data_IF_015119286355
#
_entry.id   IF_015119286355
#
_cell.length_a   1.000
_cell.length_b   1.000
_cell.length_c   1.000
_cell.angle_alpha   90.00
_cell.angle_beta   90.00
_cell.angle_gamma   90.00
#
_symmetry.space_group_name_H-M   'P 1'
#
loop_
_entity.id
_entity.type
_entity.pdbx_description
1 polymer ?
#
# COMPACT_ATOMS: atom_id res chain seq x y z
N UNK A 1 0.62 45.73 -21.90
CA UNK A 1 0.65 45.02 -22.65
C UNK A 1 -0.94 44.74 -22.39
N UNK A 2 -1.63 45.17 -23.78
CA UNK A 2 -3.12 45.27 -23.72
C UNK A 2 -3.60 43.86 -24.30
N UNK A 3 -4.10 42.47 -23.71
CA UNK A 3 -4.85 41.99 -24.93
C UNK A 3 -6.45 42.10 -24.47
N UNK A 4 -7.54 43.04 -25.62
CA UNK A 4 -8.26 43.04 -26.22
C UNK A 4 -8.72 42.21 -27.00
N UNK A 5 -9.95 41.14 -26.94
CA UNK A 5 -10.36 40.32 -27.30
C UNK A 5 -11.47 40.87 -28.26
N UNK A 6 -11.92 40.78 -29.23
CA UNK A 6 -12.65 41.40 -30.13
C UNK A 6 -13.79 40.99 -30.36
N UNK A 7 -14.94 40.65 -30.66
CA UNK A 7 -16.05 39.48 -31.62
C UNK A 7 -16.41 39.60 -32.73
N UNK A 8 -16.06 38.67 -33.74
CA UNK A 8 -16.59 38.95 -34.74
C UNK A 8 -17.41 37.70 -35.15
N UNK A 9 -18.78 38.44 -35.81
CA UNK A 9 -19.51 36.98 -35.68
C UNK A 9 -19.76 36.79 -37.65
N UNK A 10 -19.98 35.81 -37.61
CA UNK A 10 -20.25 35.03 -39.05
C UNK A 10 -21.24 34.26 -39.14
N UNK A 11 -22.44 34.05 -39.99
CA UNK A 11 -23.65 33.11 -39.49
C UNK A 11 -23.72 31.76 -40.32
N UNK A 12 -25.13 31.57 -39.86
CA UNK A 12 -25.94 30.45 -40.89
C UNK A 12 -25.45 29.06 -41.79
N UNK A 13 -25.66 28.06 -41.07
CA UNK A 13 -26.59 26.79 -42.24
C UNK A 13 -27.09 25.89 -41.04
N UNK A 14 -28.44 25.53 -40.92
CA UNK A 14 -28.81 24.71 -40.26
C UNK A 14 -29.23 23.46 -40.52
N UNK A 15 -29.81 22.17 -40.07
CA UNK A 15 -30.44 21.09 -39.89
C UNK A 15 -31.51 21.06 -38.39
N UNK A 16 -32.12 21.64 -38.82
CA UNK A 16 -32.92 21.40 -36.90
C UNK A 16 -33.63 20.20 -37.30
N UNK A 17 -34.07 19.33 -35.73
CA UNK A 17 -35.15 18.67 -35.32
C UNK A 17 -35.64 18.55 -34.09
N UNK A 18 -36.07 19.23 -33.97
CA UNK A 18 -37.08 19.34 -32.53
C UNK A 18 -38.49 19.95 -33.44
N UNK A 19 -39.69 18.93 -32.68
CA UNK A 19 -40.63 19.29 -31.10
C UNK A 19 -41.21 17.47 -30.34
N UNK A 20 -41.30 18.22 -29.46
CA UNK A 20 -42.91 17.61 -28.72
C UNK A 20 -41.89 16.41 -26.92
N UNK A 21 -42.16 17.83 -25.76
CA UNK A 21 -43.11 17.93 -25.06
C UNK A 21 -43.14 16.53 -23.96
N UNK A 22 -43.68 17.11 -22.52
CA UNK A 22 -43.60 17.00 -21.82
C UNK A 22 -43.92 15.24 -21.35
N UNK A 23 -42.87 15.21 -19.87
CA UNK A 23 -43.20 14.29 -18.72
C UNK A 23 -42.46 14.70 -17.64
N UNK A 24 -42.96 15.44 -16.50
CA UNK A 24 -42.70 15.52 -15.29
C UNK A 24 -42.14 14.56 -14.65
N UNK A 25 -40.51 14.31 -14.33
CA UNK A 25 -40.26 13.04 -13.12
C UNK A 25 -39.13 13.64 -12.37
N UNK A 26 -39.76 13.96 -11.28
CA UNK A 26 -39.17 14.46 -10.16
C UNK A 26 -38.27 13.31 -9.12
N UNK A 27 -37.43 13.23 -9.94
CA UNK A 27 -36.53 12.22 -8.48
C UNK A 27 -35.15 12.95 -8.84
N UNK A 28 -34.35 13.58 -7.55
CA UNK A 28 -34.77 13.27 -6.42
C UNK A 28 -33.22 13.28 -5.92
N UNK A 29 -32.87 13.90 -4.92
CA UNK A 29 -31.55 13.98 -3.63
C UNK A 29 -30.70 13.54 -3.81
N UNK A 30 -29.62 14.73 -3.91
CA UNK A 30 -28.25 14.76 -3.43
C UNK A 30 -27.21 15.67 -3.35
N UNK A 31 -28.15 17.31 -3.52
CA UNK A 31 -26.93 18.29 -3.25
C UNK A 31 -27.87 18.43 -1.72
N UNK A 32 -27.52 18.29 -1.08
CA UNK A 32 -27.75 18.73 0.18
C UNK A 32 -27.56 17.85 1.67
N UNK A 33 -26.66 16.89 1.82
CA UNK A 33 -26.38 15.93 2.93
C UNK A 33 -25.08 16.32 3.29
N UNK A 34 -24.77 17.14 4.22
CA UNK A 34 -23.24 17.07 5.13
C UNK A 34 -22.10 17.80 5.32
N UNK A 35 -23.04 19.38 5.37
CA UNK A 35 -21.81 20.76 5.83
C UNK A 35 -21.53 20.43 7.16
N UNK A 36 -21.69 19.17 7.72
CA UNK A 36 -20.74 18.57 9.25
C UNK A 36 -20.21 17.12 9.04
N UNK A 37 -20.92 16.32 8.65
CA UNK A 37 -20.45 15.12 8.12
C UNK A 37 -19.13 14.97 7.01
N UNK A 38 -18.94 15.95 6.03
CA UNK A 38 -18.08 15.81 5.38
C UNK A 38 -16.74 16.57 6.38
N UNK A 39 -16.99 17.20 7.22
CA UNK A 39 -16.16 17.98 7.84
C UNK A 39 -15.67 16.63 9.46
N UNK A 40 -16.65 15.78 9.90
CA UNK A 40 -16.10 14.75 10.68
C UNK A 40 -15.35 13.93 10.41
N UNK A 41 -15.64 13.71 8.47
CA UNK A 41 -14.64 12.24 8.50
C UNK A 41 -13.80 13.02 8.29
N UNK A 42 -13.14 14.22 7.50
CA UNK A 42 -12.09 14.91 7.25
C UNK A 42 -11.30 14.96 8.70
N UNK A 43 -11.55 15.52 9.71
CA UNK A 43 -10.97 15.22 10.89
C UNK A 43 -11.03 13.87 11.45
N UNK A 44 -11.55 13.02 11.42
CA UNK A 44 -10.90 11.75 11.46
C UNK A 44 -10.41 11.31 11.29
N UNK A 45 -10.45 11.60 9.47
CA UNK A 45 -9.14 11.00 8.63
C UNK A 45 -7.60 11.16 8.69
N UNK A 46 -8.21 12.51 8.99
CA UNK A 46 -6.51 13.10 9.07
C UNK A 46 -5.91 12.83 10.72
N UNK A 47 -6.54 12.69 12.14
CA UNK A 47 -6.44 12.56 13.25
C UNK A 47 -5.70 10.71 12.90
N UNK A 48 -6.28 9.72 12.38
CA UNK A 48 -5.93 8.73 12.52
C UNK A 48 -4.68 8.36 11.79
N UNK A 49 -4.39 8.79 10.37
CA UNK A 49 -3.19 9.36 9.89
C UNK A 49 -2.37 9.67 10.38
N UNK A 50 -2.37 10.66 11.22
CA UNK A 50 -1.76 11.25 12.12
C UNK A 50 -1.10 10.05 13.67
N UNK A 51 -2.21 9.64 14.06
CA UNK A 51 -1.62 8.34 14.37
C UNK A 51 -1.06 7.25 14.51
N UNK A 52 -1.30 6.90 13.05
CA UNK A 52 -0.38 5.54 12.05
C UNK A 52 0.87 6.31 12.04
N UNK A 53 1.11 7.48 12.03
CA UNK A 53 2.02 8.25 11.86
C UNK A 53 3.17 8.24 12.61
N UNK A 54 2.32 8.87 14.08
CA UNK A 54 3.35 8.95 15.30
C UNK A 54 3.61 7.32 15.88
N UNK A 55 2.40 6.66 15.90
CA UNK A 55 2.80 5.06 16.27
C UNK A 55 3.79 4.24 15.46
N UNK A 56 3.37 3.90 14.13
CA UNK A 56 4.30 3.68 13.42
C UNK A 56 5.60 3.92 13.11
N UNK A 57 5.86 4.96 13.10
CA UNK A 57 7.45 5.67 13.42
C UNK A 57 8.06 5.15 14.24
N UNK A 58 7.51 5.54 15.86
CA UNK A 58 8.03 4.88 16.47
C UNK A 58 8.03 3.35 16.52
N UNK A 59 7.79 2.70 16.46
CA UNK A 59 7.65 1.49 16.41
C UNK A 59 8.36 0.90 15.66
N UNK A 60 8.63 1.66 14.28
CA UNK A 60 9.67 0.89 13.18
C UNK A 60 10.71 1.38 13.42
N UNK A 61 10.82 2.33 13.98
CA UNK A 61 12.35 2.65 14.68
C UNK A 61 12.80 2.20 15.65
N UNK A 62 11.92 1.44 16.27
CA UNK A 62 12.16 0.89 17.57
C UNK A 62 12.75 -1.03 17.45
N UNK A 63 11.74 -0.85 16.00
CA UNK A 63 12.16 -2.65 15.50
C UNK A 63 13.73 -2.44 14.59
N UNK A 64 14.09 -1.11 14.07
CA UNK A 64 14.96 -1.04 13.55
C UNK A 64 16.07 -1.27 14.52
N UNK A 65 16.04 -0.18 15.75
CA UNK A 65 17.51 -0.25 16.74
C UNK A 65 17.75 -1.91 17.20
N UNK A 66 16.74 -2.18 17.64
CA UNK A 66 16.84 -3.17 18.72
C UNK A 66 17.15 -4.63 17.35
N UNK A 67 17.00 -4.39 16.59
CA UNK A 67 17.27 -5.42 14.98
C UNK A 67 18.59 -5.38 14.79
N UNK A 68 19.15 -4.41 14.94
CA UNK A 68 20.35 -3.43 14.71
C UNK A 68 20.97 -4.15 15.62
N UNK A 69 20.65 -3.56 16.66
CA UNK A 69 21.71 -3.95 18.05
C UNK A 69 21.64 -5.76 18.33
N UNK A 70 20.57 -6.39 17.99
CA UNK A 70 20.64 -8.04 18.01
C UNK A 70 21.16 -8.53 16.55
N UNK A 71 21.27 -7.97 15.62
CA UNK A 71 21.85 -8.33 14.65
C UNK A 71 23.61 -8.65 14.66
N UNK A 72 24.14 -7.61 15.41
CA UNK A 72 25.14 -7.63 15.89
C UNK A 72 25.86 -8.36 17.05
N UNK A 73 24.41 -8.91 17.97
CA UNK A 73 24.85 -9.95 19.26
C UNK A 73 24.67 -11.56 18.82
N UNK A 74 23.60 -11.82 17.71
CA UNK A 74 23.40 -13.22 17.50
C UNK A 74 22.34 -12.79 16.18
N UNK A 75 23.21 -13.86 15.26
CA UNK A 75 23.20 -14.55 13.75
C UNK A 75 21.66 -14.92 13.72
N UNK A 76 20.63 -13.88 13.46
CA UNK A 76 19.14 -14.29 13.25
C UNK A 76 19.43 -14.24 11.67
N UNK A 77 18.34 -15.30 10.88
CA UNK A 77 18.70 -15.30 9.66
C UNK A 77 17.66 -14.51 9.09
N UNK A 78 16.87 -13.84 9.69
CA UNK A 78 15.75 -13.26 9.35
C UNK A 78 16.16 -11.88 9.30
N UNK A 79 16.85 -11.30 9.92
CA UNK A 79 16.89 -9.65 10.56
C UNK A 79 17.22 -8.97 9.28
N UNK A 80 17.84 -9.35 7.97
CA UNK A 80 17.64 -8.57 6.56
C UNK A 80 16.45 -8.34 6.06
N UNK A 81 15.60 -9.03 6.28
CA UNK A 81 13.79 -8.64 5.98
C UNK A 81 13.41 -7.98 6.64
N UNK A 82 13.37 -8.03 8.22
CA UNK A 82 13.05 -7.01 9.22
C UNK A 82 13.62 -5.64 8.76
N UNK A 83 15.00 -5.75 8.23
CA UNK A 83 15.19 -4.35 8.55
C UNK A 83 14.64 -3.46 7.05
N UNK A 84 14.30 -4.81 6.03
CA UNK A 84 13.60 -3.71 4.96
C UNK A 84 12.10 -3.44 5.05
N UNK A 85 11.49 -4.22 5.85
CA UNK A 85 9.93 -4.15 5.92
C UNK A 85 9.65 -2.98 6.42
N UNK A 86 10.78 -2.87 7.77
CA UNK A 86 10.92 -1.19 8.82
C UNK A 86 11.50 -0.52 8.07
N UNK A 87 12.39 -0.39 6.88
CA UNK A 87 12.58 1.05 6.16
C UNK A 87 11.13 1.35 5.40
N UNK A 88 10.40 0.48 4.47
CA UNK A 88 9.51 0.22 3.30
C UNK A 88 8.58 0.56 4.16
N UNK A 89 8.76 0.65 5.51
CA UNK A 89 7.04 0.98 6.29
C UNK A 89 7.62 2.98 7.18
N UNK A 90 8.65 2.93 7.40
CA UNK A 90 8.91 4.20 7.48
C UNK A 90 8.97 5.23 6.56
N UNK A 91 9.28 4.68 5.05
CA UNK A 91 9.17 5.37 3.95
C UNK A 91 7.57 5.65 3.63
N UNK A 92 6.80 4.65 3.55
CA UNK A 92 5.21 4.97 3.59
C UNK A 92 5.02 5.84 4.65
N UNK A 93 5.41 5.63 6.15
CA UNK A 93 4.79 6.55 6.98
C UNK A 93 5.11 8.07 6.88
N UNK A 94 6.46 8.45 6.24
CA UNK A 94 6.96 9.73 5.66
C UNK A 94 6.11 10.37 4.76
N UNK A 95 5.17 9.89 3.92
CA UNK A 95 4.40 10.28 3.19
C UNK A 95 3.47 10.34 3.64
N UNK A 96 2.82 10.32 4.73
CA UNK A 96 1.42 10.47 5.25
C UNK A 96 1.19 11.72 5.29
N UNK A 97 2.44 12.52 5.89
CA UNK A 97 1.77 13.84 6.69
C UNK A 97 1.74 14.72 5.10
N UNK A 98 2.50 14.64 4.45
CA UNK A 98 1.81 15.21 2.87
C UNK A 98 0.85 14.99 2.42
N UNK A 99 0.04 13.37 2.51
CA UNK A 99 -1.53 13.80 2.26
C UNK A 99 -2.28 14.34 3.17
N UNK A 100 -2.24 14.36 4.11
CA UNK A 100 -2.88 14.63 5.13
C UNK A 100 -2.66 16.33 4.93
N UNK A 101 -1.55 17.08 4.73
CA UNK A 101 -1.42 18.36 4.09
C UNK A 101 -2.07 18.47 2.89
N UNK A 102 -2.21 17.57 1.74
CA UNK A 102 -3.35 18.08 0.94
C UNK A 102 -4.42 17.49 1.16
N UNK A 103 -5.41 16.60 1.99
CA UNK A 103 -6.65 16.31 1.90
C UNK A 103 -6.96 17.90 3.08
N UNK A 104 -6.30 18.33 4.29
CA UNK A 104 -6.85 19.70 4.45
C UNK A 104 -6.76 20.72 3.69
N UNK A 105 -5.62 21.28 2.96
CA UNK A 105 -5.49 22.07 2.12
C UNK A 105 -6.51 21.85 0.86
N UNK A 106 -7.35 21.01 0.92
CA UNK A 106 -8.32 20.92 -0.54
C UNK A 106 -7.82 21.27 -1.96
N UNK A 107 -6.10 21.16 -1.77
CA UNK A 107 -5.66 21.53 -2.92
C UNK A 107 -3.88 20.98 -3.37
N UNK A 108 -3.20 20.87 -3.98
CA UNK A 108 -1.95 20.12 -4.42
C UNK A 108 -0.90 20.93 -4.02
N UNK A 109 -0.42 21.03 -3.51
CA UNK A 109 1.02 21.95 -3.11
C UNK A 109 2.27 21.83 -3.34
N UNK A 110 2.62 20.03 -3.64
CA UNK A 110 3.89 19.90 -3.60
C UNK A 110 4.42 19.61 -5.15
N UNK A 111 3.67 20.33 -6.01
CA UNK A 111 3.83 20.27 -7.69
C UNK A 111 4.04 19.34 -8.15
N UNK A 112 4.66 19.06 -9.36
CA UNK A 112 4.56 17.64 -10.17
C UNK A 112 5.37 16.75 -10.03
N UNK A 113 6.52 17.65 -8.93
CA UNK A 113 7.42 16.38 -8.26
C UNK A 113 6.55 15.43 -7.32
N UNK A 114 6.25 16.20 -6.00
CA UNK A 114 5.95 15.62 -5.07
C UNK A 114 4.51 14.50 -5.67
N UNK A 115 3.67 14.68 -6.89
CA UNK A 115 2.57 14.33 -7.19
C UNK A 115 3.58 12.86 -7.47
N UNK A 116 4.52 12.15 -8.58
CA UNK A 116 5.24 11.36 -8.87
C UNK A 116 5.89 11.28 -7.21
N UNK A 117 6.64 11.58 -6.65
CA UNK A 117 7.05 10.94 -5.50
C UNK A 117 6.33 10.43 -4.32
N UNK A 118 5.50 11.03 -4.30
CA UNK A 118 4.98 10.57 -3.15
C UNK A 118 3.62 9.46 -3.49
N UNK A 119 3.06 9.28 -4.76
CA UNK A 119 2.26 8.15 -5.26
C UNK A 119 3.10 7.28 -5.52
N UNK A 120 3.94 7.29 -5.95
CA UNK A 120 5.22 6.22 -6.24
C UNK A 120 5.91 5.32 -5.28
N UNK A 121 5.94 6.46 -4.31
CA UNK A 121 6.42 5.68 -2.68
C UNK A 121 5.56 5.16 -1.90
N UNK A 122 4.46 5.07 -2.04
CA UNK A 122 3.05 4.78 -1.93
C UNK A 122 2.67 3.44 -2.23
N UNK A 123 3.06 3.40 -3.55
CA UNK A 123 3.21 2.03 -4.50
C UNK A 123 3.84 1.03 -3.98
N UNK A 124 5.48 1.73 -4.41
CA UNK A 124 7.04 1.26 -4.54
C UNK A 124 6.83 0.28 -2.91
N UNK A 125 6.19 0.94 -1.74
CA UNK A 125 6.44 0.78 -0.48
C UNK A 125 5.64 -0.73 0.09
N UNK A 126 3.92 -0.60 -0.78
CA UNK A 126 3.26 -1.11 -0.18
C UNK A 126 3.34 -2.75 -1.55
N UNK A 127 3.99 -2.95 -2.45
CA UNK A 127 4.70 -4.09 -3.44
C UNK A 127 5.73 -4.55 -2.76
N UNK A 128 6.58 -3.78 -1.97
CA UNK A 128 7.96 -4.21 -1.24
C UNK A 128 7.79 -4.87 0.16
N UNK A 129 6.67 -4.52 0.99
CA UNK A 129 6.35 -5.07 2.16
C UNK A 129 5.73 -6.27 1.89
N UNK A 130 4.85 -6.57 0.62
CA UNK A 130 3.70 -7.67 0.74
C UNK A 130 5.21 -8.69 0.02
N UNK A 131 6.29 -8.38 -0.67
CA UNK A 131 6.94 -9.16 -1.43
C UNK A 131 7.98 -9.71 -0.11
N UNK A 132 8.68 -8.91 0.89
CA UNK A 132 9.22 -8.99 1.71
C UNK A 132 8.70 -10.28 3.02
N UNK A 133 7.33 -9.78 3.06
CA UNK A 133 6.40 -10.66 4.27
C UNK A 133 5.97 -12.26 3.35
N UNK A 134 5.99 -12.08 1.69
CA UNK A 134 5.82 -13.86 1.30
C UNK A 134 7.62 -14.42 1.40
N UNK A 135 8.52 -13.90 1.03
CA UNK A 135 9.70 -14.50 1.23
C UNK A 135 9.87 -14.95 2.72
N UNK A 136 9.87 -14.05 3.56
CA UNK A 136 9.47 -14.22 5.09
C UNK A 136 8.72 -15.32 5.30
N UNK A 137 7.55 -15.65 4.83
CA UNK A 137 6.86 -16.45 5.37
C UNK A 137 7.27 -18.07 4.72
N UNK A 138 7.70 -17.29 3.54
CA UNK A 138 8.75 -18.89 2.62
C UNK A 138 9.58 -19.33 3.28
N UNK A 139 10.48 -18.61 3.96
CA UNK A 139 11.84 -18.94 5.09
C UNK A 139 11.68 -19.59 6.03
N UNK A 140 10.16 -18.83 6.49
CA UNK A 140 9.84 -19.81 7.78
C UNK A 140 9.37 -21.03 7.43
N UNK A 141 8.36 -21.41 6.48
CA UNK A 141 8.25 -22.37 6.05
C UNK A 141 9.18 -23.55 5.63
N UNK A 142 10.22 -22.92 4.82
CA UNK A 142 11.59 -24.15 4.93
C UNK A 142 12.21 -24.34 6.19
N UNK A 143 12.21 -23.32 6.86
CA UNK A 143 13.04 -23.63 8.00
C UNK A 143 12.17 -24.65 8.86
N UNK A 144 10.99 -25.13 8.79
CA UNK A 144 10.19 -25.96 9.81
C UNK A 144 10.14 -27.01 8.78
N UNK A 145 9.88 -26.86 7.56
CA UNK A 145 9.77 -28.18 6.53
C UNK A 145 11.19 -29.14 6.33
N UNK A 146 11.96 -28.61 6.27
CA UNK A 146 13.31 -29.24 6.06
C UNK A 146 14.73 -28.40 7.38
N UNK A 147 15.04 -28.86 8.19
CA UNK A 147 15.83 -28.06 9.22
C UNK A 147 17.02 -28.47 8.96
N UNK A 148 17.82 -29.12 8.01
CA UNK A 148 19.09 -29.08 8.37
C UNK A 148 19.22 -28.55 6.74
N UNK A 149 18.24 -27.95 5.72
CA UNK A 149 18.28 -27.46 4.49
C UNK A 149 18.38 -25.59 4.76
N UNK A 150 17.13 -25.33 5.58
CA UNK A 150 17.23 -23.97 5.87
C UNK A 150 18.44 -23.17 6.57
N UNK A 151 19.26 -24.04 7.75
CA UNK A 151 20.48 -22.71 7.60
C UNK A 151 21.60 -22.57 6.82
N UNK A 152 21.30 -22.74 5.56
CA UNK A 152 22.16 -22.71 4.26
C UNK A 152 22.35 -21.65 3.71
N UNK A 153 21.41 -20.95 3.93
CA UNK A 153 21.13 -19.50 3.05
C UNK A 153 22.12 -18.63 3.90
N UNK A 154 23.39 -18.11 2.73
CA UNK A 154 23.93 -16.96 2.95
C UNK A 154 23.54 -15.96 3.24
N UNK A 155 24.07 -15.07 3.70
CA UNK A 155 23.50 -13.61 4.27
C UNK A 155 23.51 -13.33 2.78
N UNK A 156 24.36 -13.20 2.06
CA UNK A 156 24.54 -12.67 0.93
C UNK A 156 23.36 -12.89 0.41
N UNK A 157 22.94 -13.71 0.12
CA UNK A 157 21.73 -14.58 -0.78
C UNK A 157 20.78 -13.50 -0.86
N UNK A 158 20.27 -13.58 1.40
CA UNK A 158 19.28 -12.72 1.38
C UNK A 158 19.36 -11.18 1.07
N UNK A 159 20.44 -10.26 0.93
CA UNK A 159 20.76 -9.24 0.34
C UNK A 159 20.36 -8.62 -1.06
N UNK A 160 20.95 -10.16 -1.83
CA UNK A 160 20.53 -10.32 -3.16
C UNK A 160 19.13 -10.44 -3.51
N UNK A 161 18.36 -11.15 -2.83
CA UNK A 161 16.87 -11.13 -2.58
C UNK A 161 16.08 -9.80 -2.35
N UNK A 162 16.43 -9.38 -1.54
CA UNK A 162 15.91 -7.77 -0.82
C UNK A 162 16.37 -6.74 -1.99
N UNK A 163 17.58 -7.10 -2.98
CA UNK A 163 17.48 -5.91 -3.69
C UNK A 163 16.73 -6.47 -5.58
N UNK A 164 16.71 -7.92 -5.40
CA UNK A 164 15.58 -8.50 -6.22
C UNK A 164 14.30 -7.83 -6.15
N UNK A 165 13.57 -8.15 -4.96
CA UNK A 165 12.60 -7.44 -4.16
C UNK A 165 12.44 -5.95 -4.60
N UNK A 166 13.14 -5.26 -4.16
CA UNK A 166 12.79 -3.44 -4.47
C UNK A 166 13.12 -3.16 -5.78
N UNK A 167 13.67 -3.93 -6.81
CA UNK A 167 14.15 -3.90 -7.77
C UNK A 167 12.48 -4.23 -8.76
N UNK A 168 12.07 -5.39 -8.61
CA UNK A 168 10.87 -6.04 -8.71
C UNK A 168 9.63 -4.99 -8.00
N UNK A 169 9.97 -4.12 -6.94
CA UNK A 169 8.52 -3.34 -6.75
C UNK A 169 8.84 -1.44 -7.19
N UNK A 170 10.03 -1.58 -7.55
CA UNK A 170 9.99 -0.23 -8.31
C UNK A 170 9.82 -0.75 -9.60
N UNK A 171 9.52 -1.78 -10.77
CA UNK A 171 9.74 -2.13 -11.87
C UNK A 171 8.89 -1.61 -12.48
N UNK A 172 7.39 -2.39 -11.01
CA UNK A 172 6.18 -2.40 -10.84
C UNK A 172 5.77 -0.74 -10.64
N UNK A 173 6.10 -0.29 -9.87
CA UNK A 173 6.11 1.10 -9.66
C UNK A 173 6.36 1.90 -10.53
N UNK A 174 7.02 2.23 -12.07
CA UNK A 174 7.56 2.79 -12.74
C UNK A 174 6.17 3.46 -13.87
N UNK A 175 5.45 2.56 -14.35
CA UNK A 175 4.67 3.15 -15.17
C UNK A 175 3.45 3.76 -14.80
N UNK A 176 3.35 4.03 -12.84
CA UNK A 176 2.35 4.91 -12.54
C UNK A 176 3.24 6.06 -12.12
N UNK A 177 4.59 6.08 -12.18
CA UNK A 177 5.78 7.31 -12.02
C UNK A 177 5.60 7.95 -12.91
N UNK A 178 5.81 7.41 -14.45
CA UNK A 178 5.69 7.80 -15.57
C UNK A 178 4.87 8.94 -15.68
N UNK A 179 3.43 8.24 -15.19
CA UNK A 179 2.36 8.28 -16.09
C UNK A 179 1.08 9.46 -15.56
N UNK A 180 1.67 9.37 -14.50
CA UNK A 180 0.54 10.43 -13.05
C UNK A 180 1.82 11.79 -13.69
N UNK A 181 0.90 12.72 -13.70
CA UNK A 181 0.47 14.10 -14.20
C UNK A 181 -0.31 15.21 -13.07
N UNK A 182 0.46 16.15 -12.90
CA UNK A 182 -0.05 17.42 -11.46
C UNK A 182 -1.09 17.94 -13.53
N UNK A 183 -2.22 18.04 -12.48
CA UNK A 183 -3.48 18.27 -13.63
C UNK A 183 -4.26 19.56 -12.82
N UNK A 184 -4.69 20.50 -13.36
CA UNK A 184 -5.82 21.41 -13.05
C UNK A 184 -7.05 20.93 -13.08
N UNK A 185 -7.63 20.47 -11.68
CA UNK A 185 -9.24 20.02 -11.72
C UNK A 185 -10.24 20.79 -12.42
N UNK A 186 -11.62 20.58 -12.33
CA UNK A 186 -12.17 21.38 -12.57
C UNK A 186 -12.57 22.43 -11.78
N UNK A 187 -13.16 23.46 -12.00
CA UNK A 187 -13.45 24.74 -11.34
C UNK A 187 -14.52 24.23 -10.28
N UNK A 188 -14.34 24.53 -8.81
CA UNK A 188 -15.16 24.55 -8.07
C UNK A 188 -16.42 25.11 -7.86
N UNK A 189 -17.34 25.21 -7.59
CA UNK A 189 -19.11 25.91 -7.63
C UNK A 189 -18.29 27.25 -6.86
N UNK A 190 -17.53 27.86 -5.99
CA UNK A 190 -16.67 28.66 -5.74
C UNK A 190 -15.61 29.46 -6.66
N UNK A 191 -15.44 29.25 -7.61
CA UNK A 191 -14.89 29.47 -8.96
C UNK A 191 -13.24 29.50 -8.68
N UNK A 192 -12.95 28.53 -7.71
CA UNK A 192 -11.37 27.97 -7.33
C UNK A 192 -11.18 26.68 -8.34
N UNK A 193 -10.05 26.79 -9.11
CA UNK A 193 -9.22 25.44 -9.31
C UNK A 193 -8.46 25.00 -8.85
N UNK A 194 -8.66 23.89 -8.52
CA UNK A 194 -8.21 22.87 -7.64
C UNK A 194 -6.68 21.94 -8.27
N UNK A 195 -5.44 21.91 -8.19
CA UNK A 195 -4.84 21.00 -8.73
C UNK A 195 -4.62 19.67 -8.03
N UNK A 196 -5.04 18.17 -8.96
CA UNK A 196 -4.74 17.15 -8.25
C UNK A 196 -3.88 16.35 -9.50
N UNK A 197 -4.12 15.32 -9.14
CA UNK A 197 -2.60 14.06 -9.41
C UNK A 197 -3.80 13.46 -10.40
N UNK A 198 -2.71 12.99 -11.54
CA UNK A 198 -4.57 12.74 -12.58
C UNK A 198 -3.19 11.47 -13.69
N UNK A 199 -3.51 10.31 -13.52
CA UNK A 199 -2.98 9.29 -14.80
C UNK A 199 -3.06 9.68 -16.02
N UNK A 200 -2.41 9.80 -16.64
CA UNK A 200 -2.71 10.25 -18.42
C UNK A 200 -3.38 9.23 -18.84
N UNK A 201 -3.32 7.80 -18.62
CA UNK A 201 -3.36 6.70 -19.14
C UNK A 201 -5.13 6.75 -19.96
N UNK A 202 -5.52 5.93 -20.93
CA UNK A 202 -6.48 5.39 -21.33
C UNK A 202 -7.49 4.79 -20.04
N UNK A 203 -8.62 5.12 -19.42
CA UNK A 203 -9.11 5.06 -18.23
C UNK A 203 -9.34 3.34 -18.85
N UNK A 204 -9.17 2.80 -19.70
CA UNK A 204 -9.37 0.81 -19.93
C UNK A 204 -7.76 0.68 -19.64
N UNK A 205 -6.97 1.52 -20.20
CA UNK A 205 -5.51 0.76 -20.09
C UNK A 205 -4.86 0.93 -18.30
N UNK A 206 -5.85 1.88 -17.55
CA UNK A 206 -5.60 2.30 -16.23
C UNK A 206 -6.25 1.51 -15.36
N UNK A 207 -6.94 0.82 -15.89
CA UNK A 207 -8.14 0.10 -14.98
C UNK A 207 -7.87 -1.75 -15.37
N UNK A 208 -6.73 -2.19 -16.40
CA UNK A 208 -6.41 -3.29 -16.94
C UNK A 208 -5.08 -3.26 -16.28
N UNK A 209 -4.08 -1.92 -15.82
CA UNK A 209 -3.47 -1.97 -15.08
C UNK A 209 -3.40 -2.11 -13.35
N UNK A 210 -4.59 -1.40 -12.94
CA UNK A 210 -5.08 -1.95 -11.59
C UNK A 210 -5.82 -3.23 -11.10
N UNK A 211 -5.47 -3.60 -12.57
CA UNK A 211 -6.51 -5.11 -12.41
C UNK A 211 -5.48 -5.92 -11.85
N UNK A 212 -3.86 -6.05 -12.74
CA UNK A 212 -3.27 -6.29 -12.72
C UNK A 212 -2.09 -6.46 -11.52
N UNK A 213 -2.22 -4.82 -11.08
CA UNK A 213 -1.39 -5.00 -9.50
C UNK A 213 -2.06 -5.84 -8.71
N UNK A 214 -3.28 -5.47 -8.73
CA UNK A 214 -3.91 -6.20 -7.49
C UNK A 214 -3.77 -7.75 -7.92
N UNK A 215 -3.91 -8.35 -8.96
CA UNK A 215 -3.67 -9.44 -8.84
C UNK A 215 -2.20 -10.10 -8.64
N UNK A 216 -1.42 -9.58 -9.22
CA UNK A 216 0.44 -9.39 -8.51
C UNK A 216 0.74 -9.61 -7.51
N UNK A 217 0.06 -8.09 -6.66
CA UNK A 217 0.89 -7.55 -5.51
C UNK A 217 -0.47 -7.93 -3.95
N UNK A 218 -1.70 -8.39 -4.89
CA UNK A 218 -2.56 -8.69 -3.67
C UNK A 218 -3.02 -10.40 -3.79
N UNK A 219 -3.45 -10.48 -4.46
CA UNK A 219 -4.33 -11.98 -5.15
C UNK A 219 -2.98 -13.17 -4.62
N UNK A 220 -1.40 -13.04 -5.62
CA UNK A 220 -0.83 -14.17 -5.34
C UNK A 220 0.08 -14.18 -4.99
N UNK A 221 1.03 -13.16 -3.70
CA UNK A 221 1.41 -13.28 -2.70
C UNK A 221 0.63 -13.34 -1.84
N UNK A 222 -0.96 -13.11 -1.31
CA UNK A 222 -1.36 -13.32 -0.78
C UNK A 222 -1.99 -14.75 -0.41
N UNK A 223 -2.37 -15.89 -1.29
CA UNK A 223 -2.41 -17.00 -1.84
C UNK A 223 -1.64 -18.15 -1.58
N UNK A 224 -0.01 -17.27 -1.75
CA UNK A 224 1.03 -18.08 -1.38
C UNK A 224 1.19 -18.26 -0.17
N UNK A 225 1.28 -16.86 0.62
CA UNK A 225 1.16 -16.65 2.33
C UNK A 225 0.25 -17.64 2.75
N UNK A 226 -0.94 -17.60 2.33
CA UNK A 226 -2.07 -18.63 3.13
C UNK A 226 -1.48 -19.92 2.90
N UNK A 227 -1.19 -20.63 1.66
CA UNK A 227 -0.80 -21.62 1.09
C UNK A 227 0.06 -21.97 2.05
N UNK A 228 1.11 -21.74 2.14
CA UNK A 228 2.60 -21.73 3.20
C UNK A 228 1.92 -22.03 4.82
N UNK A 229 1.66 -21.02 5.12
CA UNK A 229 0.72 -21.02 6.24
C UNK A 229 0.31 -22.30 6.88
N UNK A 230 -0.76 -22.79 5.51
CA UNK A 230 -1.91 -23.92 6.15
C UNK A 230 -1.03 -25.03 6.02
N UNK A 231 -0.09 -25.26 4.94
CA UNK A 231 0.88 -26.13 4.79
C UNK A 231 2.60 -26.24 6.21
N UNK A 232 2.38 -24.98 6.70
CA UNK A 232 3.10 -25.09 7.91
C UNK A 232 2.18 -25.65 9.37
N UNK A 233 0.69 -24.82 9.43
CA UNK A 233 -0.14 -25.66 10.93
C UNK A 233 -0.54 -27.12 10.27
N UNK A 234 -0.56 -27.69 8.90
CA UNK A 234 -1.01 -29.18 8.87
C UNK A 234 0.76 -30.01 9.38
N UNK A 235 1.57 -29.40 8.57
CA UNK A 235 2.94 -29.80 9.58
C UNK A 235 3.01 -29.89 11.02
N UNK A 236 2.70 -28.57 11.29
CA UNK A 236 2.37 -28.67 12.71
C UNK A 236 1.35 -29.88 13.87
N UNK A 237 0.40 -29.70 13.22
CA UNK A 237 -0.48 -30.61 13.42
C UNK A 237 -0.22 -32.02 13.55
N UNK A 238 -0.10 -32.45 12.42
CA UNK A 238 0.70 -34.04 12.20
C UNK A 238 2.12 -34.21 12.96
N UNK A 239 2.77 -33.19 13.19
CA UNK A 239 4.13 -33.53 14.53
C UNK A 239 3.62 -33.28 15.56
N UNK A 240 2.18 -33.05 15.84
CA UNK A 240 1.35 -32.93 17.41
C UNK A 240 0.89 -34.43 17.22
N UNK A 241 0.42 -34.59 16.52
CA UNK A 241 -0.80 -36.26 16.75
C UNK A 241 0.67 -37.05 16.88
N UNK A 242 1.91 -36.96 16.48
CA UNK A 242 2.86 -38.09 16.50
C UNK A 242 3.33 -37.76 17.85
N UNK A 243 3.64 -36.76 18.52
CA UNK A 243 4.61 -36.76 19.67
C UNK A 243 3.74 -36.57 21.14
N UNK A 244 2.96 -37.62 21.26
CA UNK A 244 1.86 -37.89 22.28
C UNK A 244 2.63 -38.52 23.97
N UNK A 245 3.48 -37.48 24.40
CA UNK A 245 4.22 -37.95 25.98
C UNK A 245 4.63 -36.60 26.30
N UNK A 246 4.50 -36.53 27.66
CA UNK A 246 4.14 -35.82 28.38
C UNK A 246 5.40 -34.65 28.71
N UNK A 247 6.43 -35.38 28.93
CA UNK A 247 7.72 -34.21 28.23
C UNK A 247 7.90 -33.07 27.42
N UNK A 248 7.19 -33.77 26.33
CA UNK A 248 7.26 -32.68 24.71
C UNK A 248 6.06 -31.50 25.05
N UNK A 249 5.21 -31.02 26.38
CA UNK A 249 4.31 -30.20 26.42
C UNK A 249 5.20 -29.14 26.39
N UNK A 250 6.30 -28.81 27.38
CA UNK A 250 6.39 -27.28 27.02
C UNK A 250 7.28 -26.64 25.75
N UNK A 251 7.74 -27.40 25.13
CA UNK A 251 8.29 -27.43 23.51
C UNK A 251 7.27 -27.43 22.44
N UNK A 252 6.42 -28.01 22.93
CA UNK A 252 5.16 -27.73 22.09
C UNK A 252 4.45 -26.32 22.51
N UNK A 253 4.25 -25.62 23.68
CA UNK A 253 3.69 -24.31 23.89
C UNK A 253 4.85 -23.58 23.60
N UNK A 254 5.77 -23.53 23.44
CA UNK A 254 7.15 -22.67 23.18
C UNK A 254 6.75 -22.29 21.66
N UNK A 255 6.29 -23.51 21.01
CA UNK A 255 6.70 -23.39 19.26
C UNK A 255 4.90 -22.92 18.96
N UNK A 256 3.94 -23.36 19.67
CA UNK A 256 2.68 -22.73 19.79
C UNK A 256 2.63 -21.06 19.51
N UNK A 257 3.09 -20.80 20.53
CA UNK A 257 3.25 -19.36 21.07
C UNK A 257 3.89 -18.65 20.14
N UNK A 258 5.59 -19.33 19.81
CA UNK A 258 6.13 -18.52 18.67
C UNK A 258 5.00 -18.10 17.35
N UNK A 259 4.68 -18.95 17.03
CA UNK A 259 3.93 -19.19 15.62
C UNK A 259 2.79 -18.16 15.88
N UNK A 260 1.85 -18.29 16.90
CA UNK A 260 0.77 -17.68 16.86
C UNK A 260 0.99 -16.07 17.44
N UNK A 261 2.67 -15.42 17.84
CA UNK A 261 3.11 -14.59 18.48
C UNK A 261 3.44 -14.28 16.92
N UNK A 262 3.73 -14.93 16.16
CA UNK A 262 4.04 -14.23 14.27
C UNK A 262 3.39 -14.28 13.61
N UNK A 263 2.07 -15.07 13.70
CA UNK A 263 0.87 -14.79 12.96
C UNK A 263 0.33 -13.51 13.53
N UNK A 264 0.03 -13.22 14.67
CA UNK A 264 -0.22 -12.07 15.52
C UNK A 264 0.70 -10.84 14.91
N UNK A 265 1.70 -11.17 14.95
CA UNK A 265 2.65 -9.76 14.52
C UNK A 265 2.35 -9.20 12.92
N UNK A 266 2.28 -10.20 12.27
CA UNK A 266 1.58 -9.92 10.27
C UNK A 266 0.43 -9.37 10.45
N UNK A 267 -0.61 -9.68 11.09
CA UNK A 267 -2.21 -9.22 11.26
C UNK A 267 -1.80 -8.01 11.96
N UNK A 268 -1.24 -7.62 12.84
CA UNK A 268 -0.76 -6.28 13.49
C UNK A 268 -0.29 -5.53 12.61
N UNK A 269 0.42 -6.06 11.83
CA UNK A 269 1.78 -5.12 10.98
C UNK A 269 0.56 -5.20 9.68
N UNK A 270 -0.70 -5.62 9.55
CA UNK A 270 -1.26 -5.55 8.13
C UNK A 270 -2.63 -4.54 8.43
#
# INVERSE_FOLDING_TARGET
MNCTFNATLTPQLGLGLSPGTGADESQGSGTGAGGSGGLWVTFLLGTTLIIMCVVGMSGNTYTLIVTRSAALRRTGSMYVYIINLALADLLYLCTIPFVVCTYFAHDWLFGEAGCRILLSLDLLTMHASVFILGVMSLERYRAVAKPFSAHKTSSRNRRLVSGIIWGLSFLLTLPMMVMIRLREGKPTVAGSVKRICYPTWTPEAFKAYIIALFFTSVLVPGLVIVGLYAGLARRYWVAQANLGGSSHSARRTRLKQKVVSMIFSIVIDI
#
